data_IF_985140960684
#
_entry.id   IF_985140960684
#
_cell.length_a   1.000
_cell.length_b   1.000
_cell.length_c   1.000
_cell.angle_alpha   90.00
_cell.angle_beta   90.00
_cell.angle_gamma   90.00
#
_symmetry.space_group_name_H-M   'P 1'
#
loop_
_entity.id
_entity.type
_entity.pdbx_description
1 polymer ?
#
# COMPACT_ATOMS: atom_id res chain seq x y z
N UNK A 1 10.81 -17.67 29.96
CA UNK A 1 11.02 -18.91 29.98
C UNK A 1 12.13 -19.34 29.21
N UNK A 2 12.70 -20.79 29.57
CA UNK A 2 13.94 -21.29 28.50
C UNK A 2 13.33 -21.85 26.91
N UNK A 3 14.39 -21.77 26.29
CA UNK A 3 13.75 -21.91 24.51
C UNK A 3 13.19 -24.08 24.64
N UNK A 4 12.67 -24.54 24.28
CA UNK A 4 12.20 -25.69 23.71
C UNK A 4 13.65 -26.38 23.25
N UNK A 5 14.20 -27.51 23.45
CA UNK A 5 15.33 -28.36 23.69
C UNK A 5 15.85 -28.64 21.97
N UNK A 6 14.59 -28.76 21.29
CA UNK A 6 14.56 -28.89 19.80
C UNK A 6 14.76 -27.50 19.54
N UNK A 7 14.26 -26.39 19.68
CA UNK A 7 15.40 -25.33 19.10
C UNK A 7 16.43 -24.95 19.57
N UNK A 8 16.96 -25.25 20.75
CA UNK A 8 17.96 -24.86 21.16
C UNK A 8 19.78 -25.63 20.70
N UNK A 9 18.87 -26.80 20.02
CA UNK A 9 19.68 -27.76 19.19
C UNK A 9 19.77 -27.12 17.69
N UNK A 10 18.95 -26.86 17.28
CA UNK A 10 18.40 -25.70 15.64
C UNK A 10 19.81 -25.06 16.02
N UNK A 11 19.31 -23.84 17.19
CA UNK A 11 19.75 -22.64 16.92
C UNK A 11 21.80 -22.99 17.11
N UNK A 12 21.99 -24.15 17.33
CA UNK A 12 23.45 -24.35 17.25
C UNK A 12 24.18 -23.37 17.68
N UNK A 13 24.41 -22.52 19.07
CA UNK A 13 24.72 -21.40 19.93
C UNK A 13 24.49 -19.94 19.03
N UNK A 14 23.80 -20.09 17.91
CA UNK A 14 23.54 -18.61 17.27
C UNK A 14 22.42 -17.90 18.15
N UNK A 15 22.35 -16.71 18.52
CA UNK A 15 22.08 -15.66 19.31
C UNK A 15 20.79 -15.56 18.51
N UNK A 16 19.58 -15.44 19.80
CA UNK A 16 18.48 -15.00 18.92
C UNK A 16 18.41 -13.44 19.21
N UNK A 17 17.98 -12.93 18.02
CA UNK A 17 18.38 -11.79 17.95
C UNK A 17 16.32 -11.35 18.23
N UNK A 18 15.51 -11.98 17.61
CA UNK A 18 13.92 -11.76 18.00
C UNK A 18 13.38 -12.82 18.34
N UNK A 19 12.36 -12.78 19.24
CA UNK A 19 11.34 -14.13 19.28
C UNK A 19 9.94 -13.51 19.29
N UNK A 20 9.09 -14.36 18.62
CA UNK A 20 8.20 -13.85 18.11
C UNK A 20 6.84 -14.68 18.23
N UNK A 21 5.47 -14.64 19.18
CA UNK A 21 4.36 -15.74 19.76
C UNK A 21 4.04 -16.14 17.90
N UNK A 22 3.43 -16.92 17.42
CA UNK A 22 2.58 -17.47 16.66
C UNK A 22 0.95 -18.20 17.22
N UNK A 23 1.30 -18.11 18.41
CA UNK A 23 -0.09 -18.63 18.79
C UNK A 23 -0.01 -19.57 19.58
N UNK A 24 -0.61 -20.39 20.52
CA UNK A 24 -0.77 -21.77 21.15
C UNK A 24 1.13 -21.43 21.85
N UNK A 25 1.58 -22.76 21.75
CA UNK A 25 3.11 -23.00 21.54
C UNK A 25 4.03 -22.66 20.54
N UNK A 26 3.10 -21.82 19.33
CA UNK A 26 4.17 -21.86 18.26
C UNK A 26 4.81 -20.83 18.50
N UNK A 27 6.00 -20.89 17.96
CA UNK A 27 7.03 -19.67 17.81
C UNK A 27 8.21 -19.59 16.82
N UNK A 28 8.35 -17.90 16.68
CA UNK A 28 9.41 -17.76 15.34
C UNK A 28 10.51 -17.10 16.21
N UNK A 29 12.00 -18.01 16.16
CA UNK A 29 13.20 -16.87 16.36
C UNK A 29 13.86 -16.79 15.26
N UNK A 30 14.54 -15.55 15.45
CA UNK A 30 15.09 -14.87 14.28
C UNK A 30 16.49 -14.80 14.68
N UNK A 31 17.48 -15.54 14.14
CA UNK A 31 18.60 -15.48 14.38
C UNK A 31 19.51 -14.43 13.29
N UNK A 32 21.02 -14.09 13.62
CA UNK A 32 21.46 -13.33 12.02
C UNK A 32 21.36 -13.44 10.89
N UNK A 33 21.67 -15.40 10.91
CA UNK A 33 21.72 -15.93 9.34
C UNK A 33 20.27 -16.39 9.14
N UNK A 34 19.70 -16.42 9.61
CA UNK A 34 18.35 -17.66 9.71
C UNK A 34 17.19 -17.24 10.60
N UNK A 35 15.90 -17.57 10.62
CA UNK A 35 14.74 -17.65 11.12
C UNK A 35 14.04 -19.57 11.65
N UNK A 36 13.75 -19.27 12.73
CA UNK A 36 13.71 -21.27 13.04
C UNK A 36 11.96 -20.77 13.82
N UNK A 37 11.08 -21.68 12.49
CA UNK A 37 9.81 -21.50 13.03
C UNK A 37 9.70 -23.06 14.01
N UNK A 38 9.70 -22.74 15.32
CA UNK A 38 8.70 -23.54 16.15
C UNK A 38 7.33 -24.04 16.43
N UNK A 39 6.82 -25.47 15.43
CA UNK A 39 5.60 -25.72 15.96
C UNK A 39 5.84 -26.96 17.42
N UNK A 40 4.77 -26.69 18.20
CA UNK A 40 4.53 -27.46 19.34
C UNK A 40 4.24 -28.66 19.12
N UNK A 41 4.46 -29.57 19.83
CA UNK A 41 3.62 -31.00 19.93
C UNK A 41 2.04 -30.33 19.93
N UNK A 42 1.36 -31.48 18.53
CA UNK A 42 -0.43 -31.20 18.98
C UNK A 42 -1.08 -32.36 18.82
N UNK A 43 -1.98 -32.32 19.16
CA UNK A 43 -3.22 -33.73 19.03
C UNK A 43 -2.99 -34.43 17.70
N UNK A 44 -2.40 -34.20 16.63
CA UNK A 44 -2.49 -34.75 15.74
C UNK A 44 -0.91 -34.58 14.89
N UNK A 45 0.30 -33.69 15.70
CA UNK A 45 1.45 -33.63 14.69
C UNK A 45 2.08 -33.51 16.12
N UNK A 46 3.35 -33.84 15.50
CA UNK A 46 4.26 -34.07 16.52
C UNK A 46 5.37 -32.56 16.56
N UNK A 47 6.16 -32.20 17.65
CA UNK A 47 7.07 -31.60 17.76
C UNK A 47 7.58 -31.23 16.57
N UNK A 48 8.06 -30.04 16.12
CA UNK A 48 9.21 -29.52 14.56
C UNK A 48 9.31 -28.38 14.67
N UNK A 49 11.22 -28.34 14.10
CA UNK A 49 11.77 -26.75 14.01
C UNK A 49 11.93 -26.80 12.83
N UNK A 50 11.43 -25.74 12.11
CA UNK A 50 12.05 -25.50 10.45
C UNK A 50 12.78 -24.23 10.02
N UNK A 51 13.66 -24.37 9.21
CA UNK A 51 15.33 -23.72 9.49
C UNK A 51 14.81 -22.80 7.86
N UNK A 52 14.67 -21.30 7.98
CA UNK A 52 14.91 -20.53 6.89
C UNK A 52 16.07 -19.50 6.91
N UNK A 53 16.70 -19.79 5.84
CA UNK A 53 17.86 -19.08 5.42
C UNK A 53 17.72 -17.60 5.45
N UNK A 54 18.16 -16.34 5.83
CA UNK A 54 18.00 -15.12 5.28
C UNK A 54 18.57 -14.77 4.22
N UNK A 55 19.71 -15.64 3.61
CA UNK A 55 20.14 -15.20 2.25
C UNK A 55 19.09 -15.38 1.24
N UNK A 56 17.88 -15.13 1.25
CA UNK A 56 16.96 -15.01 0.32
C UNK A 56 17.15 -13.67 -0.77
N UNK A 57 17.38 -13.96 -1.97
CA UNK A 57 17.01 -12.75 -2.95
C UNK A 57 15.86 -12.56 -3.04
N UNK A 58 14.48 -12.66 -2.89
CA UNK A 58 13.05 -12.00 -3.00
C UNK A 58 12.23 -12.77 -1.69
N UNK A 59 11.50 -12.05 -1.18
CA UNK A 59 10.90 -12.57 0.07
C UNK A 59 9.35 -11.96 -0.78
N UNK A 60 8.55 -12.76 -0.70
CA UNK A 60 6.89 -12.64 -1.48
C UNK A 60 5.71 -13.44 -0.44
N UNK A 61 4.91 -12.25 -0.02
CA UNK A 61 3.55 -12.55 0.87
C UNK A 61 2.59 -12.78 0.23
N UNK A 62 1.84 -13.85 0.23
CA UNK A 62 0.49 -14.34 -0.58
C UNK A 62 -0.65 -14.50 0.59
N UNK A 63 -1.51 -13.44 0.80
CA UNK A 63 -2.64 -13.21 2.17
C UNK A 63 -3.24 -13.88 1.52
N UNK A 64 -3.95 -15.06 2.39
CA UNK A 64 -4.98 -15.91 2.17
C UNK A 64 -6.03 -15.23 3.39
N UNK A 65 -7.19 -15.53 3.51
CA UNK A 65 -8.08 -15.66 4.53
C UNK A 65 -8.31 -15.60 5.83
N UNK A 66 -7.02 -16.87 6.15
CA UNK A 66 -6.97 -17.08 7.99
C UNK A 66 -5.66 -17.30 7.62
N UNK A 67 -4.89 -17.66 6.76
CA UNK A 67 -2.95 -17.44 6.63
C UNK A 67 -2.90 -16.61 5.75
N UNK A 68 -1.50 -16.45 5.87
CA UNK A 68 -0.36 -15.75 4.94
C UNK A 68 0.75 -16.75 4.56
N UNK A 69 1.04 -17.08 3.01
CA UNK A 69 1.88 -17.47 2.99
C UNK A 69 3.42 -16.89 2.91
N UNK A 70 4.45 -16.48 3.22
CA UNK A 70 6.12 -15.82 3.21
C UNK A 70 6.90 -17.32 2.42
N UNK A 71 7.29 -16.69 1.32
CA UNK A 71 7.73 -17.57 0.37
C UNK A 71 8.91 -17.11 0.18
N UNK A 72 10.52 -17.29 0.90
CA UNK A 72 11.71 -16.72 0.92
C UNK A 72 12.32 -17.82 -0.49
N UNK A 73 12.72 -16.81 -1.79
CA UNK A 73 13.12 -17.32 -3.02
C UNK A 73 14.45 -16.99 -3.11
N UNK A 74 15.57 -18.32 -3.02
CA UNK A 74 17.01 -17.90 -3.06
C UNK A 74 17.40 -18.35 -4.66
N UNK A 75 16.44 -17.88 -5.60
CA UNK A 75 16.78 -17.91 -6.81
C UNK A 75 17.40 -19.37 -7.22
N UNK A 76 18.86 -19.64 -7.88
CA UNK A 76 18.98 -20.62 -8.33
C UNK A 76 19.18 -21.85 -7.31
N UNK A 77 19.40 -21.79 -5.68
CA UNK A 77 18.93 -22.69 -4.73
C UNK A 77 17.36 -23.33 -4.51
N UNK A 78 16.32 -22.69 -5.44
CA UNK A 78 15.18 -22.88 -4.87
C UNK A 78 13.96 -21.91 -4.03
N UNK A 79 13.17 -22.36 -3.60
CA UNK A 79 12.15 -21.20 -2.84
C UNK A 79 12.13 -22.19 -1.57
N UNK A 80 11.24 -21.86 -0.89
CA UNK A 80 10.90 -22.34 0.77
C UNK A 80 9.90 -21.37 0.38
N UNK A 81 8.94 -22.24 1.31
CA UNK A 81 7.78 -21.18 1.69
C UNK A 81 6.92 -21.65 3.40
N UNK A 82 6.44 -21.05 4.11
CA UNK A 82 6.20 -21.23 5.50
C UNK A 82 4.69 -20.32 5.43
N UNK A 83 3.77 -21.03 6.29
CA UNK A 83 2.56 -19.96 6.37
C UNK A 83 2.13 -19.82 7.66
N UNK A 84 2.25 -18.57 8.27
CA UNK A 84 1.35 -17.79 9.79
C UNK A 84 -0.03 -17.37 9.31
N UNK A 85 -0.64 -17.27 10.55
CA UNK A 85 -1.83 -16.75 10.63
C UNK A 85 -1.43 -15.05 10.12
N UNK A 86 -2.30 -14.54 10.00
CA UNK A 86 -2.66 -13.16 9.46
C UNK A 86 -2.38 -12.12 10.62
N UNK A 87 -2.74 -12.72 12.13
CA UNK A 87 -2.42 -11.72 12.73
C UNK A 87 -1.30 -11.37 13.07
N UNK A 88 -0.19 -12.59 13.23
CA UNK A 88 0.80 -13.00 13.59
C UNK A 88 2.04 -12.28 12.02
N UNK A 89 1.78 -12.15 11.09
CA UNK A 89 2.42 -11.59 9.86
C UNK A 89 2.90 -10.43 10.31
N UNK A 90 2.49 -9.46 10.70
CA UNK A 90 3.64 -8.19 10.67
C UNK A 90 4.65 -8.09 11.37
N UNK A 91 4.35 -8.65 13.05
CA UNK A 91 5.27 -9.08 13.88
C UNK A 91 6.48 -9.61 13.51
N UNK A 92 5.93 -11.08 12.73
CA UNK A 92 7.06 -12.30 12.48
C UNK A 92 7.48 -11.80 10.80
N UNK A 93 7.20 -10.87 10.28
CA UNK A 93 7.52 -10.37 8.67
C UNK A 93 8.64 -9.65 9.38
N UNK A 94 8.39 -8.80 10.19
CA UNK A 94 10.16 -7.72 10.96
C UNK A 94 11.19 -7.94 11.06
N UNK A 95 11.49 -8.92 11.86
CA UNK A 95 12.81 -9.71 12.28
C UNK A 95 13.33 -10.36 10.55
N UNK A 96 12.03 -11.35 9.93
CA UNK A 96 12.95 -11.97 9.01
C UNK A 96 13.31 -11.09 7.84
N UNK A 97 12.46 -10.04 7.38
CA UNK A 97 13.16 -9.38 6.59
C UNK A 97 14.15 -8.46 6.70
N UNK A 98 14.90 -7.69 8.23
CA UNK A 98 15.84 -7.37 8.73
C UNK A 98 16.78 -8.01 8.24
N UNK A 99 16.88 -9.42 9.33
CA UNK A 99 17.75 -10.49 8.74
C UNK A 99 17.90 -10.72 7.22
N UNK A 100 17.37 -10.70 6.17
CA UNK A 100 17.56 -10.75 4.98
C UNK A 100 18.19 -9.84 4.14
N UNK A 101 17.90 -8.46 4.88
CA UNK A 101 18.35 -7.15 4.77
C UNK A 101 20.37 -6.75 4.57
N UNK A 102 20.27 -7.90 6.19
CA UNK A 102 21.86 -8.01 6.79
C UNK A 102 21.94 -8.98 6.00
N UNK A 103 21.84 -10.04 5.69
CA UNK A 103 22.70 -11.25 4.63
C UNK A 103 22.42 -10.34 3.40
N UNK A 104 22.30 -9.78 2.94
CA UNK A 104 22.31 -9.51 2.00
C UNK A 104 22.88 -8.08 1.43
N UNK A 105 24.07 -7.64 2.73
CA UNK A 105 24.56 -6.56 3.06
C UNK A 105 23.70 -5.34 2.52
N UNK A 106 22.78 -5.29 2.45
CA UNK A 106 21.72 -3.98 2.02
C UNK A 106 22.00 -2.65 3.48
N UNK A 107 21.92 -3.62 4.95
CA UNK A 107 22.02 -3.17 5.92
C UNK A 107 23.03 -3.72 6.82
N UNK A 108 23.77 -2.42 7.50
CA UNK A 108 24.77 -2.84 8.40
C UNK A 108 24.78 -4.00 8.97
N UNK A 109 24.78 -4.93 9.65
CA UNK A 109 24.94 -5.63 10.94
C UNK A 109 24.56 -5.23 12.43
N UNK A 110 24.86 -3.91 12.70
CA UNK A 110 24.17 -3.19 14.01
C UNK A 110 23.34 -2.26 13.67
N UNK A 111 23.11 -1.94 11.89
CA UNK A 111 21.70 -1.49 11.76
C UNK A 111 20.51 -1.99 12.11
N UNK A 112 19.34 -1.12 12.69
CA UNK A 112 18.11 -1.91 13.06
C UNK A 112 16.77 -1.59 11.98
N UNK A 113 16.19 -2.28 11.70
CA UNK A 113 14.97 -1.87 10.73
C UNK A 113 13.56 -1.26 12.14
N UNK A 114 13.60 0.00 12.12
CA UNK A 114 12.60 0.61 13.10
C UNK A 114 11.73 0.53 13.19
N UNK A 115 10.90 0.00 11.18
CA UNK A 115 9.84 -0.14 10.98
C UNK A 115 9.40 -0.82 9.27
N UNK A 116 8.64 -1.46 9.40
CA UNK A 116 8.10 -2.09 7.78
C UNK A 116 6.79 -1.72 7.56
N UNK A 117 6.53 -0.76 6.72
CA UNK A 117 5.29 -0.30 5.97
C UNK A 117 4.79 -1.06 4.89
N UNK A 118 3.36 -1.90 4.68
CA UNK A 118 3.36 -2.49 3.24
C UNK A 118 2.14 -1.73 2.18
N UNK A 119 1.87 -0.75 1.46
CA UNK A 119 0.84 -0.43 0.92
C UNK A 119 0.64 -0.78 -0.45
N UNK A 120 -0.15 -1.63 -0.34
CA UNK A 120 -0.20 -2.48 -1.67
C UNK A 120 1.04 -3.01 -2.77
N UNK A 121 1.53 -2.48 -3.43
CA UNK A 121 2.95 -3.05 -4.01
C UNK A 121 3.80 -1.91 -3.20
N UNK A 122 3.67 -1.33 -2.63
CA UNK A 122 4.74 -0.21 -1.98
C UNK A 122 5.05 -0.94 -0.93
N UNK A 123 6.62 -0.81 -0.76
CA UNK A 123 6.97 -1.68 0.67
C UNK A 123 8.15 -0.39 1.03
N UNK A 124 8.32 -0.16 2.76
CA UNK A 124 8.41 1.15 2.51
C UNK A 124 9.40 0.54 4.20
N UNK A 125 10.60 0.32 4.36
CA UNK A 125 11.69 -0.16 4.86
C UNK A 125 12.01 1.20 6.04
N UNK A 126 11.90 1.56 7.10
CA UNK A 126 12.81 2.79 8.07
C UNK A 126 13.95 1.90 8.65
N UNK A 127 15.11 2.32 8.52
CA UNK A 127 15.96 1.39 9.15
C UNK A 127 16.86 3.12 9.86
N UNK A 128 17.41 2.75 11.00
CA UNK A 128 18.53 3.89 11.71
C UNK A 128 19.59 4.78 10.98
N UNK A 129 19.06 4.06 9.76
CA UNK A 129 20.43 5.74 8.88
C UNK A 129 19.90 5.58 7.31
N UNK A 130 18.17 5.13 7.04
CA UNK A 130 18.00 5.06 5.24
C UNK A 130 16.48 4.59 5.28
N UNK A 131 16.27 4.52 4.78
CA UNK A 131 15.00 4.67 4.25
C UNK A 131 14.97 3.54 2.70
N UNK A 132 14.23 2.41 2.74
CA UNK A 132 14.38 1.53 1.63
C UNK A 132 13.01 1.23 1.01
N UNK A 133 12.96 1.64 -0.46
CA UNK A 133 11.79 1.56 -1.12
C UNK A 133 11.65 0.65 -1.65
N UNK A 134 10.99 -0.22 -1.82
CA UNK A 134 10.44 -1.37 -2.82
C UNK A 134 8.99 -1.32 -3.87
N UNK A 135 8.83 -1.25 -4.69
CA UNK A 135 7.85 -1.12 -5.48
C UNK A 135 7.61 -2.51 -6.38
N UNK A 136 6.61 -3.34 -6.28
CA UNK A 136 5.91 -4.70 -6.69
C UNK A 136 5.18 -5.63 -5.70
N UNK A 137 4.84 -6.85 -6.29
CA UNK A 137 4.61 -7.99 -5.78
C UNK A 137 5.26 -8.31 -4.59
N UNK A 138 6.28 -8.51 -4.96
CA UNK A 138 6.87 -8.95 -3.92
C UNK A 138 7.21 -7.68 -2.70
N UNK A 139 7.21 -8.62 -1.66
CA UNK A 139 7.94 -7.63 -0.08
C UNK A 139 9.19 -6.74 -0.28
N UNK A 140 10.16 -7.90 -0.86
CA UNK A 140 11.45 -7.20 -0.89
C UNK A 140 12.23 -8.05 -1.95
N UNK A 141 12.64 -7.48 -3.15
CA UNK A 141 14.07 -8.27 -3.88
C UNK A 141 15.20 -7.14 -4.23
N UNK A 142 16.04 -7.19 -5.01
CA UNK A 142 16.91 -6.85 -5.31
C UNK A 142 17.18 -5.27 -5.94
N UNK A 143 15.78 -5.13 -6.52
CA UNK A 143 15.05 -3.80 -7.65
C UNK A 143 14.33 -2.71 -6.27
N UNK A 144 15.25 -2.51 -5.15
CA UNK A 144 15.04 -1.15 -4.51
C UNK A 144 15.59 -0.06 -4.48
N UNK A 145 14.85 0.50 -4.06
CA UNK A 145 15.84 2.37 -4.07
C UNK A 145 15.99 2.39 -2.60
N UNK A 146 17.10 3.21 -2.59
CA UNK A 146 18.07 3.70 -1.25
C UNK A 146 17.71 4.93 -0.37
N UNK A 147 17.41 5.62 0.35
CA UNK A 147 17.62 7.00 0.61
C UNK A 147 18.81 6.98 2.00
N UNK A 148 19.37 7.16 1.78
CA UNK A 148 20.71 7.55 3.06
C UNK A 148 20.10 9.26 3.83
N UNK A 149 19.94 8.44 5.13
CA UNK A 149 19.24 10.10 5.82
C UNK A 149 20.94 11.01 5.79
N UNK A 150 21.97 10.61 5.46
CA UNK A 150 23.30 11.59 5.45
C UNK A 150 23.04 12.32 4.15
N UNK A 151 21.92 11.84 2.99
CA UNK A 151 21.71 12.71 1.78
C UNK A 151 20.55 13.40 2.28
N UNK A 152 19.99 13.16 2.95
CA UNK A 152 18.21 13.53 3.25
C UNK A 152 18.60 15.19 4.09
N UNK A 153 18.11 15.74 2.96
CA UNK A 153 17.65 17.44 3.89
C UNK A 153 16.75 18.18 4.20
N UNK A 154 15.49 17.66 3.91
CA UNK A 154 14.46 18.08 3.84
C UNK A 154 13.54 16.98 4.11
N UNK A 155 12.47 16.93 4.79
CA UNK A 155 11.39 16.19 5.06
C UNK A 155 9.78 16.79 4.89
N UNK A 156 8.99 16.53 4.14
CA UNK A 156 7.71 17.78 4.04
C UNK A 156 6.57 16.10 3.72
N UNK A 157 4.87 16.49 4.47
CA UNK A 157 4.26 15.52 4.23
C UNK A 157 2.80 16.61 3.68
N UNK A 158 2.44 16.16 2.46
CA UNK A 158 1.24 16.99 2.13
C UNK A 158 0.05 16.39 1.75
N UNK A 159 -1.26 16.94 2.69
CA UNK A 159 -2.46 15.58 2.93
C UNK A 159 -3.21 15.82 1.76
N UNK A 160 -3.90 14.95 1.23
CA UNK A 160 -4.50 14.85 -0.09
C UNK A 160 -5.93 14.19 0.69
N UNK A 161 -6.68 14.00 -0.09
CA UNK A 161 -8.28 13.79 -0.24
C UNK A 161 -7.90 11.80 0.33
N UNK A 162 -7.36 10.93 -0.79
CA UNK A 162 -7.38 9.96 -0.80
C UNK A 162 -6.01 9.71 -0.07
N UNK A 163 -4.50 9.88 -0.02
CA UNK A 163 -3.76 9.48 0.43
C UNK A 163 -2.44 10.78 0.42
N UNK A 164 -1.96 10.32 1.69
CA UNK A 164 -0.87 11.60 1.80
C UNK A 164 0.46 11.53 0.66
N UNK A 165 1.25 12.70 0.72
CA UNK A 165 2.35 12.61 -0.43
C UNK A 165 3.42 12.83 1.26
N UNK A 166 4.28 12.03 0.86
CA UNK A 166 5.71 12.03 1.41
C UNK A 166 6.43 12.61 0.44
N UNK A 167 6.75 13.66 0.75
CA UNK A 167 8.14 14.30 -0.05
C UNK A 167 9.50 14.40 0.54
N UNK A 168 10.50 13.84 -0.07
CA UNK A 168 11.82 13.95 0.62
C UNK A 168 13.02 14.80 -0.20
N UNK A 169 13.65 15.43 0.22
CA UNK A 169 14.86 15.80 -0.48
C UNK A 169 16.50 15.15 -0.41
N UNK A 170 16.42 14.21 -1.09
CA UNK A 170 17.71 13.73 -1.04
C UNK A 170 18.60 14.44 -2.29
N UNK A 171 20.15 14.94 -1.90
CA UNK A 171 20.75 15.18 -2.93
C UNK A 171 20.66 16.75 -3.86
N UNK A 172 19.30 17.29 -2.91
CA UNK A 172 19.07 18.71 -3.89
C UNK A 172 17.24 18.09 -4.71
N UNK A 173 17.42 16.80 -4.30
CA UNK A 173 16.05 16.26 -5.88
C UNK A 173 14.93 15.71 -4.58
N UNK A 174 13.81 16.28 -5.33
CA UNK A 174 13.09 15.96 -4.43
C UNK A 174 12.34 14.29 -4.96
N UNK A 175 12.08 13.71 -4.04
CA UNK A 175 11.94 12.32 -3.84
C UNK A 175 10.17 11.96 -3.52
N UNK A 176 9.37 11.76 -4.11
CA UNK A 176 7.66 11.86 -3.54
C UNK A 176 7.19 10.20 -4.32
N UNK A 177 6.52 10.06 -2.68
CA UNK A 177 5.59 8.56 -2.74
C UNK A 177 4.44 8.81 -2.34
N UNK A 178 3.35 7.87 -2.40
CA UNK A 178 2.03 7.96 -1.54
C UNK A 178 2.19 7.21 -0.26
N UNK A 179 1.34 6.97 0.62
CA UNK A 179 1.10 6.93 1.86
C UNK A 179 -0.54 6.84 2.25
N UNK A 180 -1.15 5.54 1.91
CA UNK A 180 -2.66 5.85 2.50
C UNK A 180 -2.72 6.37 3.88
N UNK A 181 -3.74 7.69 3.88
CA UNK A 181 -4.21 8.56 5.04
C UNK A 181 -4.11 7.78 6.78
N UNK A 182 -4.64 6.61 6.57
CA UNK A 182 -4.68 5.38 7.89
C UNK A 182 -3.17 5.66 8.26
N UNK A 183 -2.36 5.15 7.87
CA UNK A 183 -0.29 4.94 7.81
C UNK A 183 0.00 6.66 7.80
N UNK A 184 -0.14 7.58 7.24
CA UNK A 184 0.40 8.44 7.27
C UNK A 184 0.89 9.45 8.57
N UNK A 185 -0.19 9.06 9.72
CA UNK A 185 0.71 9.86 10.66
C UNK A 185 1.48 8.44 11.51
N UNK A 186 1.44 7.34 11.17
CA UNK A 186 2.76 6.76 11.94
C UNK A 186 4.12 6.92 10.87
N UNK A 187 3.85 6.99 9.68
CA UNK A 187 4.97 6.80 9.23
C UNK A 187 5.46 8.25 8.71
N UNK A 188 4.79 9.37 9.27
CA UNK A 188 5.49 10.65 9.41
C UNK A 188 6.24 11.00 10.89
N UNK A 189 6.01 9.88 12.04
CA UNK A 189 6.41 10.17 13.63
C UNK A 189 7.94 8.94 13.36
N UNK A 190 7.56 8.16 12.65
CA UNK A 190 8.96 6.61 12.29
C UNK A 190 9.73 7.84 11.47
N UNK A 191 9.79 8.34 10.16
CA UNK A 191 10.38 8.96 9.36
C UNK A 191 11.42 9.98 9.77
N UNK A 192 10.05 11.51 10.81
CA UNK A 192 11.06 12.34 11.65
C UNK A 192 11.64 11.86 13.15
N UNK A 193 11.11 10.95 13.55
CA UNK A 193 12.31 10.10 14.66
C UNK A 193 13.13 10.22 14.31
N UNK A 194 13.19 8.66 13.11
CA UNK A 194 14.15 7.88 12.66
C UNK A 194 15.51 9.42 12.25
N UNK A 195 14.97 10.43 11.33
CA UNK A 195 16.15 11.15 10.45
C UNK A 195 16.29 12.13 11.41
N UNK A 196 15.79 12.67 12.50
CA UNK A 196 16.19 13.78 13.60
C UNK A 196 17.53 12.95 14.90
N UNK A 197 16.87 11.51 14.83
CA UNK A 197 17.73 10.91 15.77
C UNK A 197 19.18 10.67 14.54
N UNK A 198 19.26 10.40 13.91
CA UNK A 198 20.06 10.56 12.76
C UNK A 198 21.25 11.65 13.01
N UNK A 199 20.88 13.03 12.92
CA UNK A 199 20.80 13.84 12.17
C UNK A 199 21.48 14.56 13.89
N UNK A 200 21.21 14.17 14.92
CA UNK A 200 20.83 14.35 16.47
C UNK A 200 20.53 15.90 16.44
N UNK A 201 19.43 16.32 15.74
CA UNK A 201 18.74 17.36 15.73
C UNK A 201 17.48 17.56 16.28
N UNK A 202 16.59 18.30 16.98
CA UNK A 202 15.41 18.34 17.67
C UNK A 202 14.63 18.55 16.85
N UNK A 203 14.19 19.05 15.29
CA UNK A 203 13.55 19.55 15.04
C UNK A 203 13.73 19.21 12.89
N UNK A 204 12.39 19.57 12.36
CA UNK A 204 12.98 19.79 10.84
C UNK A 204 13.74 20.66 10.10
N UNK A 205 12.84 22.33 10.85
CA UNK A 205 13.74 23.15 10.71
C UNK A 205 15.14 23.38 11.04
N UNK A 206 15.38 22.78 12.01
CA UNK A 206 16.96 22.52 12.39
C UNK A 206 17.70 21.60 11.73
N UNK A 207 17.00 20.72 10.90
CA UNK A 207 17.65 20.11 9.74
C UNK A 207 17.88 21.23 8.49
N UNK A 208 16.75 21.51 8.11
CA UNK A 208 16.81 22.34 7.05
C UNK A 208 18.05 23.59 7.44
N UNK A 209 18.10 24.06 8.61
CA UNK A 209 19.09 25.43 8.99
C UNK A 209 20.55 24.88 8.56
N UNK A 210 20.70 23.60 9.09
CA UNK A 210 21.82 22.64 8.89
C UNK A 210 22.17 22.56 7.13
N UNK A 211 21.33 22.34 6.45
CA UNK A 211 22.06 22.00 5.03
C UNK A 211 21.55 23.17 4.27
N UNK A 212 21.17 24.51 4.94
CA UNK A 212 20.99 25.52 3.80
C UNK A 212 22.38 25.81 3.34
N UNK A 213 22.91 25.90 1.77
CA UNK A 213 24.37 26.42 1.52
C UNK A 213 24.68 27.66 1.78
N UNK A 214 26.09 28.29 2.20
CA UNK A 214 25.83 29.87 2.66
C UNK A 214 25.82 30.44 1.10
N UNK A 215 25.46 30.22 -0.16
CA UNK A 215 24.90 31.21 -0.94
C UNK A 215 23.55 31.31 -0.63
N UNK A 216 22.10 30.38 0.30
CA UNK A 216 21.02 30.70 0.13
C UNK A 216 21.24 31.23 1.34
N UNK A 217 21.68 30.57 2.23
CA UNK A 217 21.82 31.61 3.66
C UNK A 217 22.47 33.08 3.73
N UNK A 218 23.04 33.71 2.08
CA UNK A 218 23.22 34.84 2.39
C UNK A 218 22.17 35.17 1.42
N UNK A 219 20.76 35.09 1.36
CA UNK A 219 20.14 35.77 1.02
C UNK A 219 18.81 36.76 2.14
N UNK A 220 19.54 37.11 3.05
CA UNK A 220 18.27 38.17 3.51
C UNK A 220 18.16 39.71 2.62
N UNK A 221 17.39 39.35 2.03
CA UNK A 221 17.02 40.68 1.60
C UNK A 221 16.66 40.34 0.20
N UNK A 222 15.80 40.28 -1.01
CA UNK A 222 14.95 40.50 -1.72
C UNK A 222 14.33 41.29 -1.93
N UNK A 223 14.58 42.55 -1.54
CA UNK A 223 13.83 43.65 -1.23
C UNK A 223 15.08 44.73 -2.63
N UNK A 224 14.40 44.59 -3.55
CA UNK A 224 15.08 45.28 -5.10
C UNK A 224 16.58 45.17 -5.68
N UNK A 225 16.74 44.10 -6.53
CA UNK A 225 17.39 44.58 -7.77
C UNK A 225 16.78 43.78 -8.85
N UNK A 226 15.32 43.81 -9.55
CA UNK A 226 14.97 42.89 -10.88
C UNK A 226 15.65 43.87 -11.50
N UNK A 227 16.61 43.02 -11.95
CA UNK A 227 17.51 43.14 -13.37
C UNK A 227 16.09 42.73 -14.64
N UNK A 228 15.50 43.72 -15.06
CA UNK A 228 14.67 44.04 -15.89
C UNK A 228 15.36 43.27 -17.41
N UNK A 229 15.28 41.96 -17.56
CA UNK A 229 15.48 41.35 -19.01
C UNK A 229 14.62 41.64 -19.80
N UNK A 230 14.69 42.81 -20.36
CA UNK A 230 13.46 43.24 -21.21
C UNK A 230 13.23 42.51 -22.73
N UNK A 231 12.30 41.73 -21.93
CA UNK A 231 11.64 40.58 -23.23
C UNK A 231 11.21 42.45 -24.18
N UNK A 232 11.28 42.47 -25.43
CA UNK A 232 10.80 43.77 -26.34
C UNK A 232 9.68 44.00 -26.56
N UNK A 233 8.76 45.18 -25.82
CA UNK A 233 7.74 45.71 -26.97
C UNK A 233 6.74 44.56 -27.28
N UNK A 234 5.74 44.15 -26.30
CA UNK A 234 4.74 43.06 -26.62
C UNK A 234 3.76 44.13 -27.14
N UNK A 235 2.72 43.66 -28.25
CA UNK A 235 1.54 44.52 -28.57
C UNK A 235 0.73 44.95 -27.55
N UNK A 236 0.78 47.24 -27.62
CA UNK A 236 -0.20 47.45 -26.76
C UNK A 236 -1.49 46.65 -26.03
N UNK A 237 -2.16 46.33 -25.29
CA UNK A 237 -3.11 45.74 -24.92
C UNK A 237 -4.87 46.75 -25.28
N UNK A 238 -5.35 46.60 -26.16
CA UNK A 238 -6.96 47.34 -26.46
C UNK A 238 -7.55 48.05 -25.40
N UNK A 239 -7.38 49.28 -25.08
CA UNK A 239 -7.80 50.21 -24.16
C UNK A 239 -9.26 50.03 -24.94
N UNK A 240 -10.45 49.54 -24.16
CA UNK A 240 -11.41 49.54 -24.05
C UNK A 240 -12.03 50.56 -23.21
N UNK A 241 -12.44 51.64 -24.20
CA UNK A 241 -13.26 52.46 -23.35
C UNK A 241 -14.45 52.57 -22.53
N UNK A 242 -14.87 52.33 -21.41
CA UNK A 242 -16.23 52.03 -21.24
C UNK A 242 -17.25 52.99 -21.71
N UNK A 243 -16.97 54.15 -22.33
CA UNK A 243 -17.92 55.39 -22.47
C UNK A 243 -18.61 55.06 -23.53
N UNK A 244 -18.55 54.02 -24.68
CA UNK A 244 -19.61 53.75 -25.58
C UNK A 244 -20.10 52.83 -25.92
N UNK A 245 -20.39 52.32 -24.68
CA UNK A 245 -21.83 51.34 -24.41
C UNK A 245 -23.17 51.56 -24.09
N UNK A 246 -23.49 52.65 -25.08
CA UNK A 246 -24.88 53.43 -25.40
C UNK A 246 -25.50 53.51 -25.71
N UNK A 247 -25.21 52.26 -27.14
CA UNK A 247 -26.37 52.00 -27.79
C UNK A 247 -26.76 50.26 -27.31
N UNK A 248 -28.28 50.40 -27.23
CA UNK A 248 -28.63 48.82 -26.84
C UNK A 248 -29.05 48.25 -28.24
N UNK A 249 -28.56 46.94 -28.01
CA UNK A 249 -29.36 45.68 -28.93
C UNK A 249 -30.46 45.76 -28.74
N UNK A 250 -31.30 45.71 -29.02
CA UNK A 250 -32.71 45.33 -28.87
C UNK A 250 -33.27 43.71 -29.25
N UNK A 251 -32.75 43.42 -28.44
CA UNK A 251 -33.26 41.78 -27.99
C UNK A 251 -33.30 41.47 -26.32
N UNK A 252 -34.17 42.22 -25.30
CA UNK A 252 -34.26 42.18 -24.04
C UNK A 252 -35.82 40.94 -24.06
N UNK A 253 -35.46 39.64 -23.60
CA UNK A 253 -36.40 39.23 -22.87
C UNK A 253 -35.99 38.18 -22.09
N UNK A 254 -36.21 39.02 -21.20
CA UNK A 254 -35.89 38.59 -19.98
C UNK A 254 -36.41 39.80 -18.63
N UNK A 255 -37.66 39.09 -18.35
CA UNK A 255 -38.67 39.57 -17.18
C UNK A 255 -37.89 39.37 -15.00
N UNK A 256 -38.41 40.56 -15.27
CA UNK A 256 -38.04 40.95 -13.44
C UNK A 256 -38.64 40.50 -12.86
N UNK A 257 -38.00 39.71 -11.56
CA UNK A 257 -38.58 40.18 -10.32
C UNK A 257 -37.60 39.70 -9.15
N UNK A 258 -36.81 40.83 -8.23
CA UNK A 258 -37.40 42.07 -6.84
C UNK A 258 -37.72 41.12 -6.40
N UNK A 259 -37.46 40.99 -5.26
CA UNK A 259 -37.04 42.42 -4.44
C UNK A 259 -36.53 41.59 -2.65
N UNK A 260 -35.59 42.55 -2.60
CA UNK A 260 -35.20 42.93 -0.79
C UNK A 260 -35.00 42.05 0.22
N UNK A 261 -34.02 41.84 0.85
CA UNK A 261 -33.80 42.06 2.39
C UNK A 261 -34.03 43.10 3.12
N UNK A 262 -34.40 42.82 4.49
CA UNK A 262 -33.51 43.02 5.76
C UNK A 262 -34.25 42.86 6.55
N UNK A 263 -32.64 42.66 7.85
CA UNK A 263 -32.10 42.35 8.98
C UNK A 263 -33.11 43.10 10.04
N UNK A 264 -33.69 41.87 10.89
CA UNK A 264 -33.40 42.50 12.49
C UNK A 264 -33.67 41.49 13.57
N UNK A 265 -33.10 41.48 14.73
CA UNK A 265 -33.00 41.24 16.34
C UNK A 265 -34.05 40.41 16.91
N UNK A 266 -33.44 39.68 17.73
CA UNK A 266 -33.38 38.81 19.20
C UNK A 266 -34.67 38.34 19.46
N UNK A 267 -34.09 37.77 20.56
CA UNK A 267 -34.72 36.84 21.73
C UNK A 267 -35.87 35.60 20.91
N UNK A 268 -35.91 33.95 21.99
CA UNK A 268 -35.64 34.01 23.38
C UNK A 268 -36.77 32.94 23.80
N UNK A 269 -36.05 32.01 24.44
CA UNK A 269 -36.87 30.95 25.15
C UNK A 269 -37.05 29.57 24.40
N UNK A 270 -36.69 28.76 24.43
CA UNK A 270 -36.57 27.63 25.83
C UNK A 270 -37.56 26.87 26.01
N UNK A 271 -37.54 25.50 25.50
CA UNK A 271 -37.80 24.28 26.23
C UNK A 271 -37.53 22.91 25.61
N UNK A 272 -36.76 22.36 27.32
CA UNK A 272 -37.05 20.77 27.08
C UNK A 272 -37.21 19.95 26.48
N UNK A 273 -37.20 18.57 25.60
CA UNK A 273 -37.68 17.19 26.53
C UNK A 273 -36.37 16.25 26.17
N UNK A 274 -36.36 15.84 27.09
CA UNK A 274 -35.49 14.20 27.06
C UNK A 274 -36.94 13.64 26.49
N UNK A 275 -35.90 12.27 25.61
CA UNK A 275 -36.41 10.83 26.38
C UNK A 275 -34.75 10.14 26.08
N UNK A 276 -34.57 9.17 27.50
CA UNK A 276 -33.51 8.42 27.48
C UNK A 276 -34.38 6.87 26.74
N UNK A 277 -33.90 6.08 26.70
CA UNK A 277 -34.38 4.56 26.64
C UNK A 277 -32.59 4.02 26.05
N UNK A 278 -32.47 3.20 27.33
CA UNK A 278 -31.86 1.78 27.89
C UNK A 278 -30.96 1.13 27.18
N UNK A 279 -29.62 0.99 27.79
CA UNK A 279 -28.79 0.03 28.05
C UNK A 279 -28.93 -1.68 28.80
N UNK A 280 -28.99 -2.21 28.12
CA UNK A 280 -29.13 -3.38 29.26
C UNK A 280 -28.33 -4.81 28.19
N UNK A 281 -27.13 -5.68 28.31
CA UNK A 281 -27.12 -6.15 29.66
C UNK A 281 -25.49 -6.96 29.27
N UNK A 282 -25.21 -7.13 30.62
CA UNK A 282 -24.83 -8.62 31.21
C UNK A 282 -24.33 -9.70 30.81
N UNK A 283 -22.64 -9.97 31.34
CA UNK A 283 -22.06 -11.35 30.94
C UNK A 283 -22.55 -12.69 31.52
N UNK A 284 -22.16 -13.52 30.79
CA UNK A 284 -21.50 -14.56 31.62
C UNK A 284 -21.34 -15.97 30.25
N UNK A 285 -20.23 -16.67 30.76
CA UNK A 285 -19.77 -17.50 29.77
C UNK A 285 -20.11 -19.06 30.53
N UNK A 286 -19.76 -20.27 30.49
CA UNK A 286 -19.23 -21.32 29.05
C UNK A 286 -19.77 -22.64 29.25
N UNK A 287 -20.19 -23.38 27.79
CA UNK A 287 -20.40 -24.90 27.91
C UNK A 287 -20.26 -25.40 27.01
N UNK A 288 -19.53 -26.31 26.72
CA UNK A 288 -19.23 -27.35 25.81
C UNK A 288 -20.44 -28.21 25.03
N UNK A 289 -19.96 -29.22 24.26
CA UNK A 289 -20.57 -30.26 23.81
C UNK A 289 -20.65 -30.37 22.13
N UNK A 290 -19.34 -31.27 21.80
CA UNK A 290 -19.63 -31.93 20.37
C UNK A 290 -20.20 -33.27 21.09
N UNK A 291 -21.18 -34.25 20.36
CA UNK A 291 -20.55 -34.18 18.86
C UNK A 291 -21.74 -35.03 17.48
N UNK A 292 -20.94 -35.55 16.66
CA UNK A 292 -21.00 -36.50 15.46
C UNK A 292 -21.95 -35.89 14.42
N UNK A 293 -21.76 -35.78 13.15
CA UNK A 293 -21.96 -36.67 11.70
C UNK A 293 -21.75 -35.92 10.42
N UNK A 294 -20.83 -37.10 9.98
CA UNK A 294 -20.38 -36.96 9.02
C UNK A 294 -21.33 -38.16 8.05
N UNK A 295 -21.55 -38.84 6.96
CA UNK A 295 -21.72 -37.90 5.33
C UNK A 295 -22.88 -38.12 4.66
N UNK A 296 -23.47 -36.84 3.75
CA UNK A 296 -24.54 -37.38 2.78
C UNK A 296 -24.07 -36.50 1.52
N UNK A 297 -23.64 -37.40 0.29
CA UNK A 297 -23.76 -37.08 -1.19
C UNK A 297 -25.02 -36.11 -1.70
N UNK A 298 -24.62 -35.40 -2.99
CA UNK A 298 -26.15 -34.91 -3.16
C UNK A 298 -26.33 -33.70 -3.56
N UNK A 299 -26.77 -33.43 -4.73
CA UNK A 299 -26.05 -32.35 -5.39
C UNK A 299 -27.83 -31.00 -5.25
N UNK A 300 -27.30 -29.89 -5.14
CA UNK A 300 -27.78 -28.62 -4.87
C UNK A 300 -27.93 -27.83 -5.76
N UNK A 301 -28.92 -27.48 -7.00
CA UNK A 301 -29.29 -26.63 -7.87
C UNK A 301 -29.11 -24.79 -7.98
N UNK A 302 -28.11 -24.49 -8.71
CA UNK A 302 -28.06 -22.96 -8.47
C UNK A 302 -29.21 -22.33 -8.68
N UNK A 303 -30.06 -21.90 -8.01
CA UNK A 303 -31.02 -20.82 -8.30
C UNK A 303 -30.79 -19.43 -8.70
N UNK A 304 -30.97 -19.23 -9.75
CA UNK A 304 -30.62 -17.94 -10.67
C UNK A 304 -31.19 -16.77 -9.88
N UNK A 305 -30.69 -15.71 -9.49
CA UNK A 305 -31.32 -14.83 -9.17
C UNK A 305 -31.77 -13.47 -10.05
N UNK A 306 -33.04 -13.25 -10.62
CA UNK A 306 -33.82 -12.58 -11.23
C UNK A 306 -32.96 -11.13 -10.85
N UNK A 307 -32.37 -9.95 -11.89
CA UNK A 307 -32.22 -8.67 -11.79
C UNK A 307 -33.08 -8.22 -13.31
N UNK A 308 -34.01 -7.52 -13.38
CA UNK A 308 -34.44 -6.34 -13.23
C UNK A 308 -34.22 -5.92 -14.98
N UNK A 309 -34.44 -6.15 -16.19
CA UNK A 309 -34.82 -4.99 -17.36
C UNK A 309 -35.65 -3.66 -16.82
N UNK A 310 -34.71 -2.63 -16.38
CA UNK A 310 -35.14 -1.76 -16.65
C UNK A 310 -35.33 -1.20 -18.62
N UNK A 311 -36.17 -0.64 -18.82
CA UNK A 311 -36.81 -0.50 -20.12
C UNK A 311 -36.81 1.26 -20.17
N UNK A 312 -35.55 1.53 -20.60
CA UNK A 312 -35.56 3.24 -20.81
C UNK A 312 -36.17 3.33 -22.00
N UNK A 313 -36.92 4.14 -22.14
CA UNK A 313 -37.76 4.96 -23.12
C UNK A 313 -36.88 5.66 -23.78
N UNK A 314 -36.29 4.76 -25.24
CA UNK A 314 -36.35 6.18 -25.93
C UNK A 314 -37.03 6.62 -26.88
N UNK A 315 -37.24 8.27 -26.45
CA UNK A 315 -38.39 8.93 -27.54
C UNK A 315 -37.70 9.94 -27.61
N UNK A 316 -37.22 10.50 -28.31
CA UNK A 316 -37.30 11.91 -28.86
C UNK A 316 -35.86 12.95 -28.77
N UNK A 317 -34.76 12.00 -29.81
CA UNK A 317 -33.69 12.88 -30.49
C UNK A 317 -33.50 11.96 -32.32
N UNK A 318 -34.52 12.10 -32.67
CA UNK A 318 -34.50 11.96 -33.87
C UNK A 318 -33.99 12.98 -34.94
N UNK A 319 -32.38 13.14 -35.11
CA UNK A 319 -32.21 14.66 -36.31
C UNK A 319 -30.81 15.16 -35.86
N UNK A 320 -30.42 14.57 -34.82
CA UNK A 320 -28.91 15.81 -34.76
C UNK A 320 -28.05 14.65 -34.61
N UNK A 321 -26.88 14.91 -35.60
CA UNK A 321 -25.78 13.96 -35.38
C UNK A 321 -24.33 14.24 -34.54
N UNK A 322 -25.04 13.99 -33.24
CA UNK A 322 -24.45 13.52 -31.89
C UNK A 322 -24.27 12.46 -31.89
N UNK A 323 -23.20 11.75 -31.80
CA UNK A 323 -22.97 10.23 -31.24
C UNK A 323 -22.60 10.38 -30.10
N UNK A 324 -23.43 9.91 -28.52
CA UNK A 324 -22.60 10.29 -27.88
C UNK A 324 -21.25 9.48 -27.27
N UNK A 325 -20.11 10.05 -27.27
CA UNK A 325 -18.71 9.57 -26.77
C UNK A 325 -18.83 7.88 -25.91
N UNK A 326 -19.69 8.14 -24.96
CA UNK A 326 -20.02 6.52 -23.66
C UNK A 326 -20.80 5.53 -24.64
N UNK A 327 -21.00 5.46 -25.91
CA UNK A 327 -21.67 4.45 -26.16
C UNK A 327 -20.71 3.73 -27.60
N UNK A 328 -19.45 5.12 -28.01
CA UNK A 328 -18.46 4.03 -28.61
C UNK A 328 -17.22 4.38 -27.37
N UNK A 329 -17.53 4.47 -26.41
CA UNK A 329 -16.28 3.87 -25.63
C UNK A 329 -16.61 2.29 -24.77
N UNK A 330 -18.08 1.75 -24.37
CA UNK A 330 -18.59 0.86 -24.55
C UNK A 330 -18.20 -0.38 -25.57
N UNK A 331 -18.63 0.44 -26.33
CA UNK A 331 -18.27 -1.33 -27.80
C UNK A 331 -16.63 -1.02 -28.31
N UNK A 332 -15.82 -0.26 -27.63
CA UNK A 332 -14.37 -0.32 -28.19
C UNK A 332 -14.01 -1.30 -26.79
N UNK A 333 -14.17 -1.27 -25.43
CA UNK A 333 -14.16 -1.76 -24.36
C UNK A 333 -14.83 -3.12 -24.51
N UNK A 334 -15.86 -3.43 -25.08
CA UNK A 334 -16.56 -4.64 -25.09
C UNK A 334 -15.69 -5.59 -26.22
N UNK A 335 -14.69 -4.85 -27.84
CA UNK A 335 -14.38 -5.32 -28.79
C UNK A 335 -12.68 -6.20 -28.14
N UNK A 336 -12.39 -5.30 -27.17
CA UNK A 336 -10.95 -5.38 -26.46
C UNK A 336 -11.09 -6.43 -25.76
N UNK A 337 -11.82 -6.45 -24.87
CA UNK A 337 -12.23 -7.49 -23.82
C UNK A 337 -12.69 -9.38 -24.82
N UNK A 338 -12.87 -8.85 -26.15
CA UNK A 338 -13.21 -10.80 -27.13
C UNK A 338 -11.96 -10.88 -27.21
N UNK A 339 -10.92 -9.84 -27.76
CA UNK A 339 -10.11 -9.63 -28.22
C UNK A 339 -8.93 -10.54 -27.12
N UNK A 340 -8.74 -9.91 -26.57
CA UNK A 340 -8.09 -10.30 -25.11
C UNK A 340 -8.29 -11.96 -24.15
N UNK A 341 -9.78 -12.48 -23.90
CA UNK A 341 -10.29 -14.02 -24.61
C UNK A 341 -10.32 -14.22 -25.63
N UNK A 342 -10.08 -14.17 -27.16
CA UNK A 342 -9.37 -15.04 -27.61
C UNK A 342 -7.94 -15.22 -27.33
N UNK A 343 -7.33 -13.93 -27.07
CA UNK A 343 -5.77 -14.45 -26.95
C UNK A 343 -5.65 -15.54 -25.61
N UNK A 344 -6.19 -14.86 -24.41
CA UNK A 344 -6.30 -15.96 -23.51
C UNK A 344 -6.49 -17.57 -24.18
N UNK A 345 -7.33 -17.69 -24.48
CA UNK A 345 -8.17 -19.41 -24.96
C UNK A 345 -6.66 -19.43 -25.83
N UNK A 346 -6.18 -18.98 -26.78
CA UNK A 346 -4.64 -19.44 -28.03
C UNK A 346 -3.62 -19.19 -26.70
N UNK A 347 -3.45 -19.36 -25.54
CA UNK A 347 -2.25 -19.31 -24.90
C UNK A 347 -2.73 -20.88 -24.09
N UNK A 348 -3.90 -21.04 -23.43
CA UNK A 348 -4.33 -21.76 -22.96
C UNK A 348 -3.99 -23.48 -23.89
N UNK A 349 -4.34 -23.07 -25.49
CA UNK A 349 -4.53 -23.87 -26.60
C UNK A 349 -2.35 -24.62 -26.21
N UNK A 350 -1.96 -23.41 -26.26
CA UNK A 350 -0.24 -23.53 -26.37
C UNK A 350 0.31 -24.15 -25.02
N UNK A 351 -0.37 -23.80 -24.05
CA UNK A 351 0.22 -24.58 -22.65
C UNK A 351 -0.10 -25.76 -22.56
N UNK A 352 -1.18 -26.63 -22.99
CA UNK A 352 -1.85 -27.54 -23.31
C UNK A 352 -0.91 -28.50 -24.38
N UNK A 353 -0.64 -28.16 -24.89
CA UNK A 353 0.67 -29.12 -26.26
C UNK A 353 1.93 -28.51 -25.84
N UNK A 354 2.25 -27.91 -24.88
CA UNK A 354 3.48 -27.86 -23.95
C UNK A 354 3.42 -28.94 -23.06
N UNK A 355 2.51 -29.43 -22.19
CA UNK A 355 2.45 -30.29 -20.97
C UNK A 355 2.31 -31.69 -21.95
N UNK A 356 2.00 -31.76 -22.95
CA UNK A 356 1.91 -32.90 -23.92
C UNK A 356 3.15 -33.67 -24.34
N UNK A 357 3.50 -32.29 -25.05
CA UNK A 357 5.15 -32.48 -25.27
C UNK A 357 6.19 -32.62 -23.97
N UNK A 358 6.00 -32.42 -23.33
CA UNK A 358 6.91 -32.96 -21.47
C UNK A 358 6.22 -34.28 -21.49
N UNK A 359 4.71 -34.59 -21.40
CA UNK A 359 4.92 -36.02 -20.95
C UNK A 359 4.99 -37.15 -21.60
N UNK A 360 5.46 -36.88 -23.37
CA UNK A 360 6.20 -37.41 -24.22
C UNK A 360 7.59 -37.52 -23.97
N UNK A 361 8.48 -36.16 -23.78
CA UNK A 361 9.58 -36.49 -23.58
C UNK A 361 9.89 -37.05 -22.01
N UNK A 362 9.24 -36.99 -20.93
CA UNK A 362 9.20 -38.00 -20.39
C UNK A 362 9.58 -39.21 -19.60
N UNK A 363 7.77 -39.84 -20.81
CA UNK A 363 7.83 -41.03 -21.47
C UNK A 363 8.69 -41.88 -22.34
N UNK A 364 9.77 -40.64 -23.40
CA UNK A 364 10.56 -41.63 -23.80
C UNK A 364 12.03 -41.78 -22.95
N UNK A 365 12.20 -40.64 -22.29
CA UNK A 365 13.28 -40.85 -20.84
C UNK A 365 13.09 -42.17 -20.38
N UNK A 366 11.90 -42.52 -19.83
CA UNK A 366 11.69 -43.51 -19.16
C UNK A 366 11.90 -44.75 -19.66
N UNK A 367 11.17 -44.83 -21.32
CA UNK A 367 11.43 -46.21 -21.73
C UNK A 367 13.30 -46.14 -22.18
N UNK A 368 13.85 -45.04 -22.36
CA UNK A 368 15.19 -45.43 -22.73
C UNK A 368 16.25 -45.67 -21.28
N UNK A 369 15.83 -45.99 -20.06
CA UNK A 369 16.57 -46.57 -19.30
C UNK A 369 15.98 -47.64 -18.92
#
# INVERSE_FOLDING_TARGET
MSQPQMVQSALDGEPVVARVALGGEDELYATPTRTLIYRSEGLLSDETVEEYSHEAERISVAEGRRKTKVTLDYGLDGEQTFALSNKHLDRALHPVLEGALKANDVLADDEAVERLFRFSELTLVVAGGRVLKHIGASLWDEDFEEYRFDDVTDLQFEGGSVATSVVMTVDGRQERFKTPNEDARQLRETLESALLAHWGVSSLEELRAANVSEEEAASPEGAADAKEVSFGDGPEPLSANPAQLAEEPVNATRTESADSVPESAANGGGVAQQVEATARSVSESPSASDPTSEPADGPAETEAIDSADADVDDDGFEGSGFQSAAADANGRVADELAELRATVERQGEEIREQRKLIEQLVEELRRGR
#
